data_IF_295533486871
#
_entry.id   IF_295533486871
#
_cell.length_a   1.000
_cell.length_b   1.000
_cell.length_c   1.000
_cell.angle_alpha   90.00
_cell.angle_beta   90.00
_cell.angle_gamma   90.00
#
_symmetry.space_group_name_H-M   'P 1'
#
loop_
_entity.id
_entity.type
_entity.pdbx_description
1 polymer ?
#
# COMPACT_ATOMS: atom_id res chain seq x y z
N UNK A 1 -17.11 28.00 -5.89
CA UNK A 1 -16.49 27.00 -5.08
C UNK A 1 -15.41 26.36 -5.67
N UNK A 2 -14.44 27.05 -5.52
CA UNK A 2 -13.12 26.44 -5.81
C UNK A 2 -12.46 25.20 -4.83
N UNK A 3 -12.42 23.57 -5.40
CA UNK A 3 -12.15 22.43 -4.85
C UNK A 3 -10.97 22.81 -3.82
N UNK A 4 -11.49 23.07 -2.64
CA UNK A 4 -10.00 23.15 -1.80
C UNK A 4 -8.92 22.15 -1.83
N UNK A 5 -9.58 20.98 -2.72
CA UNK A 5 -8.52 19.85 -3.20
C UNK A 5 -7.94 19.66 -4.57
N UNK A 6 -8.31 21.41 -4.87
CA UNK A 6 -6.95 21.22 -6.48
C UNK A 6 -6.27 22.59 -6.40
N UNK A 7 -6.19 23.20 -5.58
CA UNK A 7 -5.14 24.05 -4.63
C UNK A 7 -3.64 23.26 -4.11
N UNK A 8 -2.73 23.91 -4.22
CA UNK A 8 -1.67 22.73 -3.38
C UNK A 8 -2.22 23.21 -1.80
N UNK A 9 -1.94 22.45 -0.91
CA UNK A 9 -2.53 22.27 0.17
C UNK A 9 -1.47 23.13 1.63
N UNK A 10 -0.41 23.25 0.76
CA UNK A 10 0.72 23.76 1.36
C UNK A 10 1.14 25.20 0.38
N UNK A 11 0.29 26.26 1.18
CA UNK A 11 0.24 27.61 0.29
C UNK A 11 1.48 28.30 1.06
N UNK A 12 2.79 28.32 0.47
CA UNK A 12 3.95 29.05 1.15
C UNK A 12 3.25 30.47 1.20
N UNK A 13 2.78 31.29 0.57
CA UNK A 13 2.47 32.72 0.36
C UNK A 13 1.65 33.08 2.01
N UNK A 14 0.07 31.74 2.33
CA UNK A 14 -0.75 32.24 2.90
C UNK A 14 -0.69 30.84 3.55
N UNK A 15 0.38 30.73 4.24
CA UNK A 15 0.21 29.66 5.29
C UNK A 15 -0.59 29.23 6.21
N UNK A 16 -1.65 30.20 6.62
CA UNK A 16 -3.33 30.08 7.53
C UNK A 16 -4.49 30.14 6.56
N UNK A 17 -4.51 30.49 5.38
CA UNK A 17 -5.47 30.00 4.84
C UNK A 17 -6.54 29.15 3.68
N UNK A 18 -5.13 28.17 3.52
CA UNK A 18 -5.06 27.28 2.69
C UNK A 18 -5.02 25.90 3.29
N UNK A 19 -5.91 25.96 4.37
CA UNK A 19 -5.80 24.49 5.13
C UNK A 19 -6.78 23.17 4.63
N UNK A 20 -6.73 22.36 4.36
CA UNK A 20 -7.25 21.68 4.07
C UNK A 20 -7.65 20.65 5.03
N UNK A 21 -8.32 20.18 5.43
CA UNK A 21 -9.12 19.69 6.92
C UNK A 21 -8.86 18.29 7.06
N UNK A 22 -8.36 18.32 8.21
CA UNK A 22 -7.86 16.55 8.13
C UNK A 22 -9.05 16.04 9.45
N UNK A 23 -9.59 14.69 8.92
CA UNK A 23 -9.94 14.38 10.30
C UNK A 23 -9.25 13.55 10.96
N UNK A 24 -8.99 14.22 12.45
CA UNK A 24 -8.27 13.20 13.56
C UNK A 24 -9.12 12.88 14.76
N UNK A 25 -8.54 11.78 15.47
CA UNK A 25 -9.42 11.74 16.14
C UNK A 25 -9.64 12.80 17.21
N UNK A 26 -8.78 13.94 17.34
CA UNK A 26 -9.13 15.01 17.62
C UNK A 26 -10.30 16.28 17.17
N UNK A 27 -10.91 15.50 15.87
CA UNK A 27 -11.66 16.55 15.40
C UNK A 27 -10.97 16.63 13.67
N UNK A 28 -11.81 17.67 13.34
CA UNK A 28 -11.08 18.26 11.61
C UNK A 28 -10.60 19.20 11.89
N UNK A 29 -8.88 19.39 11.47
CA UNK A 29 -7.96 20.41 11.52
C UNK A 29 -6.85 20.81 10.13
N UNK A 30 -6.90 21.85 9.79
CA UNK A 30 -5.78 22.47 9.06
C UNK A 30 -4.44 21.59 9.38
N UNK A 31 -4.25 21.88 8.00
CA UNK A 31 -2.78 20.97 7.96
C UNK A 31 -1.82 21.68 9.15
N UNK A 32 -1.73 22.91 9.10
CA UNK A 32 -0.92 24.38 10.33
C UNK A 32 -1.46 23.82 11.33
N UNK A 33 -2.39 23.92 11.80
CA UNK A 33 -3.12 23.43 13.09
C UNK A 33 -3.02 21.57 13.53
N UNK A 34 -2.89 20.75 12.59
CA UNK A 34 -2.02 19.05 12.96
C UNK A 34 -0.88 19.14 13.11
N UNK A 35 -0.52 20.18 12.08
CA UNK A 35 1.71 20.43 12.41
C UNK A 35 2.06 20.78 13.75
N UNK A 36 1.02 21.80 14.21
CA UNK A 36 1.53 22.86 15.19
C UNK A 36 0.71 21.94 16.82
N UNK A 37 0.45 21.01 16.57
CA UNK A 37 0.53 19.92 17.77
C UNK A 37 1.85 18.93 18.11
N UNK A 38 2.30 19.19 17.42
CA UNK A 38 3.61 18.21 17.77
C UNK A 38 4.79 19.66 18.31
N UNK A 39 4.19 18.85 19.64
CA UNK A 39 5.08 19.27 20.84
C UNK A 39 7.16 18.87 20.66
N UNK A 40 6.88 18.35 19.74
CA UNK A 40 8.34 17.96 19.13
C UNK A 40 8.88 17.23 20.29
N UNK A 41 8.73 16.07 21.44
CA UNK A 41 9.04 15.34 22.37
C UNK A 41 9.58 14.08 21.95
N UNK A 42 9.21 13.62 20.95
CA UNK A 42 10.43 12.66 20.18
C UNK A 42 10.16 11.25 20.60
N UNK A 43 9.04 11.00 20.99
CA UNK A 43 7.78 10.07 21.42
C UNK A 43 7.26 8.77 20.08
N UNK A 44 7.29 9.67 18.75
CA UNK A 44 6.94 8.98 18.27
C UNK A 44 8.44 8.31 16.90
N UNK A 45 9.56 8.73 17.52
CA UNK A 45 11.09 8.31 16.85
C UNK A 45 10.98 7.00 17.33
N UNK A 46 10.86 6.50 18.01
CA UNK A 46 10.62 4.85 18.88
C UNK A 46 10.30 4.14 17.70
N UNK A 47 8.82 4.58 17.08
CA UNK A 47 8.47 3.49 16.33
C UNK A 47 8.89 3.77 15.12
N UNK A 48 9.11 4.50 14.33
CA UNK A 48 9.63 4.92 12.88
C UNK A 48 10.59 4.04 12.51
N UNK A 49 10.23 2.88 11.72
CA UNK A 49 11.27 2.02 11.10
C UNK A 49 12.32 2.99 10.04
N UNK A 50 11.81 3.96 9.56
CA UNK A 50 13.10 4.62 8.57
C UNK A 50 14.27 5.10 9.37
N UNK A 51 13.99 6.03 10.72
CA UNK A 51 14.50 6.44 11.10
C UNK A 51 15.46 5.54 12.02
N UNK A 52 15.41 4.48 12.51
CA UNK A 52 15.92 3.06 12.93
C UNK A 52 16.82 2.80 12.21
N UNK A 53 16.51 2.81 10.75
CA UNK A 53 17.62 2.36 9.68
C UNK A 53 18.65 2.61 9.43
N UNK A 54 17.87 4.68 9.18
CA UNK A 54 18.98 5.65 8.64
C UNK A 54 19.74 6.85 9.72
N UNK A 55 18.51 6.43 10.91
CA UNK A 55 19.47 7.41 12.04
C UNK A 55 19.21 8.77 11.57
N UNK A 56 18.86 9.57 10.77
CA UNK A 56 18.68 10.95 9.81
C UNK A 56 17.50 11.55 10.73
N UNK A 57 17.74 12.69 11.20
CA UNK A 57 16.47 13.47 11.51
C UNK A 57 15.28 13.49 10.35
N UNK A 58 15.95 14.29 9.16
CA UNK A 58 15.05 14.02 8.06
C UNK A 58 14.30 13.24 7.48
N UNK A 59 14.37 11.65 7.99
CA UNK A 59 13.69 11.12 8.78
C UNK A 59 12.98 10.16 9.59
N UNK A 60 13.21 11.23 10.31
CA UNK A 60 12.02 10.96 11.85
C UNK A 60 10.83 11.80 11.68
N UNK A 61 9.58 11.29 12.55
CA UNK A 61 8.23 11.80 12.04
C UNK A 61 8.41 13.47 12.73
N UNK A 62 9.63 13.44 13.80
CA UNK A 62 9.68 14.98 14.55
C UNK A 62 9.77 15.71 13.43
N UNK A 63 11.16 15.17 12.75
CA UNK A 63 12.08 15.98 11.15
C UNK A 63 10.88 16.31 10.47
N UNK A 64 10.02 15.55 10.14
CA UNK A 64 9.16 15.54 9.12
C UNK A 64 7.73 16.78 9.24
N UNK A 65 7.24 16.50 10.62
CA UNK A 65 6.41 17.90 11.03
C UNK A 65 7.01 18.95 10.81
N UNK A 66 8.40 18.86 11.55
CA UNK A 66 9.29 20.06 11.44
C UNK A 66 9.31 20.98 10.19
N UNK A 67 9.79 19.98 8.86
CA UNK A 67 9.86 20.64 7.60
C UNK A 67 8.41 21.07 7.34
N UNK A 68 7.30 20.43 7.37
CA UNK A 68 6.32 20.87 6.75
C UNK A 68 5.88 22.06 7.68
N UNK A 69 5.44 22.36 9.06
CA UNK A 69 5.79 23.35 9.63
C UNK A 69 6.73 24.49 9.14
N UNK A 70 8.13 24.63 8.93
CA UNK A 70 8.80 25.33 8.12
C UNK A 70 8.52 25.71 7.07
N UNK A 71 7.98 25.25 5.97
CA UNK A 71 7.38 25.19 4.74
C UNK A 71 6.27 26.10 4.95
N UNK A 72 5.32 25.92 5.98
CA UNK A 72 3.91 26.65 5.49
C UNK A 72 4.01 27.94 6.08
N UNK A 73 5.27 28.10 7.47
CA UNK A 73 5.59 29.05 7.88
C UNK A 73 6.38 30.10 7.28
N UNK A 74 6.61 29.68 5.80
CA UNK A 74 7.71 30.59 4.58
C UNK A 74 9.00 30.07 5.51
N UNK A 75 9.46 30.00 6.14
CA UNK A 75 10.62 29.77 6.37
C UNK A 75 12.01 28.65 6.05
N UNK A 76 10.98 27.76 5.19
CA UNK A 76 11.93 26.92 3.99
C UNK A 76 10.90 27.05 2.81
N UNK A 77 11.79 27.25 2.14
CA UNK A 77 11.36 27.67 0.35
C UNK A 77 11.60 26.15 -0.01
N UNK A 78 10.18 26.40 -0.60
CA UNK A 78 9.98 24.13 -1.55
C UNK A 78 11.47 24.71 -2.53
N UNK A 79 11.26 25.94 -3.62
CA UNK A 79 12.09 25.42 -4.54
C UNK A 79 13.83 25.07 -4.26
N UNK A 80 14.14 25.78 -3.42
CA UNK A 80 15.37 25.73 -2.76
C UNK A 80 15.75 24.38 -2.39
N UNK A 81 14.88 24.05 -1.81
CA UNK A 81 14.49 22.91 -0.85
C UNK A 81 14.05 21.33 -1.19
N UNK A 82 13.83 21.37 -2.67
CA UNK A 82 12.82 20.33 -3.59
C UNK A 82 13.61 18.81 -2.90
N UNK A 83 15.03 18.70 -2.78
CA UNK A 83 15.52 17.22 -3.07
C UNK A 83 15.28 16.95 -1.66
N UNK A 84 15.44 18.02 -0.16
CA UNK A 84 15.09 17.62 0.78
C UNK A 84 13.93 17.69 1.03
N UNK A 85 12.86 17.97 1.00
CA UNK A 85 11.42 17.67 0.41
C UNK A 85 11.04 16.77 0.10
N UNK A 86 11.55 16.18 -0.99
CA UNK A 86 11.59 14.87 -1.87
C UNK A 86 11.66 13.97 -0.80
N UNK A 87 13.01 13.98 -0.10
CA UNK A 87 13.24 12.61 0.50
C UNK A 87 12.90 12.67 1.84
N UNK A 88 12.86 13.59 2.15
CA UNK A 88 12.08 13.83 3.30
C UNK A 88 10.12 13.22 3.53
N UNK A 89 9.72 12.97 2.54
CA UNK A 89 8.30 12.74 2.09
C UNK A 89 8.31 11.15 1.36
N UNK A 90 9.02 10.94 0.38
CA UNK A 90 9.32 9.95 -0.16
C UNK A 90 10.08 8.84 0.88
N UNK A 91 11.05 9.05 2.02
CA UNK A 91 11.25 8.19 3.00
C UNK A 91 10.28 7.97 4.02
N UNK A 92 9.21 8.50 4.23
CA UNK A 92 7.69 7.58 4.99
C UNK A 92 7.13 6.83 3.92
N UNK A 93 7.08 5.66 5.08
CA UNK A 93 6.49 4.59 4.47
C UNK A 93 4.48 4.39 4.88
N UNK A 94 4.09 5.78 5.32
CA UNK A 94 2.89 5.99 5.50
C UNK A 94 2.26 4.96 6.29
N UNK A 95 2.80 4.45 7.04
CA UNK A 95 2.16 2.91 8.25
C UNK A 95 1.89 3.52 9.23
N UNK A 96 1.60 5.56 9.78
CA UNK A 96 0.80 5.53 10.76
C UNK A 96 1.27 5.56 11.77
N UNK A 97 2.36 4.32 11.93
CA UNK A 97 2.74 4.13 13.77
C UNK A 97 3.14 5.34 14.63
N UNK A 98 3.71 6.01 13.65
CA UNK A 98 4.16 7.49 14.52
C UNK A 98 2.91 8.28 15.46
N UNK A 99 1.69 8.21 14.48
CA UNK A 99 0.75 8.70 15.50
C UNK A 99 0.20 7.78 16.78
N UNK A 100 0.12 6.79 16.40
CA UNK A 100 -0.13 5.83 17.35
C UNK A 100 0.63 6.43 18.54
N UNK A 101 1.68 6.25 18.87
CA UNK A 101 3.02 6.61 19.96
C UNK A 101 2.68 8.37 19.71
N UNK A 102 1.94 9.18 20.09
CA UNK A 102 1.86 10.24 19.67
C UNK A 102 0.66 10.95 20.70
N UNK A 103 0.68 11.58 22.21
CA UNK A 103 -0.04 11.76 22.71
C UNK A 103 -0.39 12.75 22.08
N UNK A 104 -0.51 13.98 21.23
CA UNK A 104 -0.74 14.47 19.99
C UNK A 104 -1.74 14.43 19.21
N UNK A 105 -1.64 12.65 18.82
CA UNK A 105 -2.10 11.95 17.70
C UNK A 105 -2.27 12.69 16.43
N UNK A 106 -0.54 13.58 16.22
CA UNK A 106 -0.70 14.12 14.81
C UNK A 106 -0.45 13.15 13.83
N UNK A 107 -0.90 13.61 12.93
CA UNK A 107 -1.27 12.59 11.80
C UNK A 107 -0.17 12.69 10.61
N UNK A 108 1.23 12.63 10.92
CA UNK A 108 2.48 12.10 10.29
C UNK A 108 2.26 11.93 9.05
N UNK A 109 1.84 10.97 8.51
CA UNK A 109 1.87 10.21 7.53
C UNK A 109 0.53 10.94 6.10
N UNK A 110 -0.21 11.52 7.14
CA UNK A 110 -1.19 12.63 6.13
C UNK A 110 -0.01 13.87 5.55
N UNK A 111 0.63 14.33 6.94
CA UNK A 111 1.49 15.66 6.32
C UNK A 111 2.28 14.85 5.14
N UNK A 112 3.10 13.89 5.25
CA UNK A 112 4.03 13.51 4.27
C UNK A 112 2.69 13.29 2.61
N UNK A 113 1.82 13.22 2.62
CA UNK A 113 1.23 12.69 1.90
C UNK A 113 0.56 13.95 0.80
N UNK A 114 0.16 14.87 2.12
CA UNK A 114 0.03 16.44 1.29
C UNK A 114 1.22 16.90 0.75
N UNK A 115 2.35 16.66 1.78
CA UNK A 115 3.84 17.34 1.13
C UNK A 115 4.10 17.00 -0.03
N UNK A 116 3.91 15.87 -0.61
CA UNK A 116 3.93 14.45 -2.01
C UNK A 116 2.87 15.41 -2.98
N UNK A 117 2.29 15.85 -2.55
CA UNK A 117 1.08 16.69 -3.38
C UNK A 117 1.58 18.16 -3.94
N UNK A 118 2.09 18.41 -2.39
CA UNK A 118 2.57 20.04 -3.49
C UNK A 118 3.86 19.81 -3.97
N UNK A 119 4.61 18.81 -3.91
CA UNK A 119 6.38 18.69 -4.52
C UNK A 119 5.16 18.23 -6.09
N UNK A 120 4.17 18.25 -6.29
CA UNK A 120 3.54 17.39 -7.37
C UNK A 120 4.01 16.31 -7.93
N UNK A 121 3.53 15.85 -9.52
CA UNK A 121 3.48 14.61 -10.35
C UNK A 121 5.22 13.87 -10.86
N UNK A 122 5.79 15.12 -11.45
CA UNK A 122 7.06 15.44 -11.61
C UNK A 122 7.84 14.57 -11.32
N UNK A 123 7.60 14.19 -9.64
CA UNK A 123 8.56 13.40 -9.06
C UNK A 123 8.70 11.78 -8.70
N UNK A 124 7.68 11.63 -9.83
CA UNK A 124 8.00 10.24 -10.16
C UNK A 124 8.73 10.14 -11.28
N UNK A 125 9.62 9.49 -11.49
CA UNK A 125 10.79 8.16 -12.48
C UNK A 125 9.43 9.02 -13.93
N UNK A 126 10.41 9.41 -14.76
CA UNK A 126 9.32 9.47 -16.20
C UNK A 126 8.38 8.15 -16.93
N UNK A 127 9.46 7.14 -16.31
CA UNK A 127 8.59 5.79 -17.25
C UNK A 127 7.79 5.33 -16.35
N UNK A 128 7.51 5.60 -14.97
CA UNK A 128 7.45 5.06 -13.98
C UNK A 128 5.37 6.18 -14.21
N UNK A 129 5.21 7.13 -14.56
CA UNK A 129 4.67 8.41 -14.89
C UNK A 129 4.42 7.93 -15.95
N UNK A 130 4.96 7.00 -16.66
CA UNK A 130 4.40 6.60 -18.45
C UNK A 130 3.30 5.55 -18.02
N UNK A 131 4.34 4.82 -17.77
CA UNK A 131 3.36 3.34 -17.33
C UNK A 131 2.09 3.58 -16.47
N UNK A 132 1.96 4.44 -15.38
CA UNK A 132 0.78 4.73 -15.32
C UNK A 132 -0.28 5.08 -15.85
N UNK A 133 -0.02 6.50 -16.49
CA UNK A 133 -0.95 6.61 -17.82
C UNK A 133 -1.22 5.86 -18.78
N UNK A 134 -0.55 5.03 -19.25
CA UNK A 134 -1.11 4.11 -20.23
C UNK A 134 -2.15 3.10 -19.58
N UNK A 135 -1.59 2.31 -17.81
CA UNK A 135 -2.48 2.22 -17.03
C UNK A 135 -4.08 2.67 -16.99
N UNK A 136 -4.12 3.92 -17.20
CA UNK A 136 -5.14 4.33 -16.40
C UNK A 136 -6.33 4.87 -18.04
N UNK A 137 -5.16 5.18 -18.95
CA UNK A 137 -5.95 5.19 -20.41
C UNK A 137 -5.75 4.17 -20.78
N UNK A 138 -5.44 2.79 -20.99
CA UNK A 138 -5.14 1.89 -22.02
C UNK A 138 -5.16 0.70 -21.45
N UNK A 139 -6.08 0.54 -20.70
CA UNK A 139 -5.80 -0.81 -19.63
C UNK A 139 -5.53 -2.21 -20.81
N UNK A 140 -6.03 -2.00 -21.40
CA UNK A 140 -5.75 -3.68 -21.99
C UNK A 140 -4.79 -3.49 -23.21
N UNK A 141 -4.10 -2.57 -23.48
CA UNK A 141 -2.77 -2.27 -23.77
C UNK A 141 -1.54 -2.41 -22.25
N UNK A 142 -1.97 -1.78 -21.63
CA UNK A 142 -1.37 -2.01 -20.56
C UNK A 142 -0.92 -3.51 -19.96
N UNK A 143 -1.55 -4.02 -19.95
CA UNK A 143 -1.87 -5.43 -19.89
C UNK A 143 -1.39 -6.51 -20.97
N UNK A 144 -1.65 -5.73 -21.97
CA UNK A 144 -0.84 -6.58 -22.85
C UNK A 144 1.07 -6.32 -22.84
N UNK A 145 1.36 -5.06 -22.99
CA UNK A 145 3.09 -4.41 -22.11
C UNK A 145 3.10 -5.74 -21.33
N UNK A 146 2.49 -5.91 -20.14
CA UNK A 146 3.30 -6.64 -18.55
C UNK A 146 3.29 -8.07 -19.56
N UNK A 147 2.34 -8.84 -20.42
CA UNK A 147 2.31 -9.60 -20.70
C UNK A 147 3.63 -9.62 -21.21
N UNK A 148 4.03 -9.16 -22.52
CA UNK A 148 5.12 -9.18 -23.13
C UNK A 148 6.82 -9.08 -22.29
N UNK A 149 6.66 -7.63 -21.55
CA UNK A 149 7.84 -8.04 -20.18
C UNK A 149 7.76 -9.61 -19.74
N UNK A 150 6.84 -10.00 -19.39
CA UNK A 150 7.08 -11.37 -18.75
C UNK A 150 7.48 -12.55 -19.52
N UNK A 151 7.25 -12.37 -20.96
CA UNK A 151 7.63 -13.12 -21.85
C UNK A 151 8.78 -13.10 -22.26
N UNK A 152 9.45 -11.61 -22.45
CA UNK A 152 10.83 -11.60 -22.66
C UNK A 152 11.64 -11.68 -21.29
N UNK A 153 11.20 -11.85 -20.13
CA UNK A 153 11.95 -12.19 -18.86
C UNK A 153 12.17 -13.90 -19.09
N UNK A 154 11.08 -14.27 -19.39
CA UNK A 154 11.39 -16.00 -19.64
C UNK A 154 12.13 -16.30 -20.52
N UNK A 155 12.48 -15.68 -21.43
CA UNK A 155 13.34 -16.03 -22.53
C UNK A 155 14.93 -15.49 -22.05
N UNK A 156 14.99 -14.88 -21.14
CA UNK A 156 16.58 -14.91 -20.22
C UNK A 156 16.72 -13.25 -20.65
N UNK A 157 15.80 -12.27 -21.20
CA UNK A 157 16.27 -11.30 -22.16
C UNK A 157 17.00 -10.21 -21.15
N UNK A 158 16.01 -9.89 -19.88
CA UNK A 158 16.89 -9.15 -18.32
C UNK A 158 18.36 -9.60 -17.96
N UNK A 159 18.35 -11.19 -18.49
CA UNK A 159 19.76 -11.99 -17.85
C UNK A 159 21.06 -11.23 -18.47
N UNK A 160 20.53 -11.25 -20.25
CA UNK A 160 21.19 -10.27 -21.00
C UNK A 160 21.16 -9.22 -21.04
N UNK A 161 20.79 -8.50 -20.73
CA UNK A 161 20.85 -7.03 -20.05
C UNK A 161 21.92 -6.33 -19.17
N UNK A 162 21.28 -7.77 -18.32
CA UNK A 162 22.24 -7.83 -16.72
C UNK A 162 23.77 -8.02 -17.51
N UNK A 163 24.07 -9.06 -18.16
CA UNK A 163 25.41 -9.53 -18.48
C UNK A 163 25.98 -8.11 -19.41
N UNK A 164 25.65 -7.51 -20.64
CA UNK A 164 25.82 -6.51 -20.85
C UNK A 164 26.05 -5.20 -20.20
N UNK A 165 26.03 -5.66 -19.21
CA UNK A 165 25.38 -3.99 -17.93
C UNK A 165 24.71 -2.89 -18.24
N UNK A 166 23.82 -3.16 -19.25
CA UNK A 166 22.73 -1.85 -19.32
C UNK A 166 22.18 -1.35 -18.50
N UNK A 167 21.74 -2.66 -17.65
CA UNK A 167 20.74 -2.19 -16.29
C UNK A 167 21.32 -1.98 -15.27
N UNK A 168 22.70 -1.54 -15.04
CA UNK A 168 23.22 -0.39 -14.22
C UNK A 168 22.73 1.04 -14.77
N UNK A 169 22.39 1.33 -15.64
CA UNK A 169 21.45 2.93 -15.79
C UNK A 169 20.83 2.95 -14.99
N UNK A 170 20.83 4.10 -14.10
CA UNK A 170 19.86 4.40 -13.52
C UNK A 170 17.83 4.11 -13.36
N UNK A 171 17.81 4.51 -14.89
CA UNK A 171 15.85 4.26 -15.23
C UNK A 171 15.99 2.83 -15.33
N UNK A 172 16.83 1.98 -15.50
CA UNK A 172 16.44 0.53 -15.81
C UNK A 172 17.34 -0.17 -14.23
N UNK A 173 17.62 -0.02 -13.51
CA UNK A 173 17.94 -0.93 -12.76
C UNK A 173 16.76 -1.66 -11.73
N UNK A 174 15.95 -0.99 -11.77
CA UNK A 174 14.68 -1.41 -11.25
C UNK A 174 14.24 -2.95 -12.43
N UNK A 175 14.88 -3.12 -13.55
CA UNK A 175 14.10 -4.02 -13.74
C UNK A 175 15.14 -5.45 -13.42
N UNK A 176 16.30 -5.52 -12.58
CA UNK A 176 17.28 -6.47 -12.20
C UNK A 176 16.54 -7.04 -10.55
N UNK A 177 15.83 -5.59 -9.83
CA UNK A 177 15.22 -6.21 -8.98
C UNK A 177 13.32 -6.88 -9.16
N UNK A 178 12.86 -6.61 -10.30
CA UNK A 178 11.56 -7.24 -10.97
C UNK A 178 11.99 -8.53 -11.23
N UNK A 179 13.42 -8.73 -12.23
CA UNK A 179 13.40 -9.96 -12.39
C UNK A 179 14.03 -10.81 -10.97
N UNK A 180 14.35 -10.42 -9.75
CA UNK A 180 14.93 -11.23 -8.81
C UNK A 180 13.57 -11.67 -8.17
N UNK A 181 12.51 -10.82 -7.95
CA UNK A 181 11.24 -11.15 -6.99
C UNK A 181 10.12 -11.59 -7.37
N UNK A 182 9.79 -11.41 -8.92
CA UNK A 182 8.72 -12.20 -9.96
C UNK A 182 8.27 -13.43 -10.25
N UNK A 183 7.72 -14.03 -10.00
CA UNK A 183 7.60 -15.54 -9.87
C UNK A 183 8.14 -15.95 -11.60
N UNK A 184 8.54 -17.15 -11.95
CA UNK A 184 9.57 -17.39 -12.99
C UNK A 184 8.00 -17.43 -14.32
N UNK A 185 6.95 -18.16 -13.67
CA UNK A 185 5.82 -18.81 -14.73
C UNK A 185 5.06 -17.53 -14.19
N UNK A 186 4.20 -16.96 -15.23
CA UNK A 186 2.92 -16.18 -15.16
C UNK A 186 2.28 -16.90 -15.91
N UNK A 187 1.09 -16.34 -15.53
CA UNK A 187 -0.25 -16.57 -16.42
C UNK A 187 -1.46 -15.94 -16.12
N UNK A 188 -1.78 -15.19 -17.02
CA UNK A 188 -3.22 -13.42 -16.60
C UNK A 188 -3.66 -14.25 -15.69
N UNK A 189 -4.69 -13.98 -14.68
CA UNK A 189 -5.50 -14.48 -13.71
C UNK A 189 -6.86 -14.53 -14.70
N UNK A 190 -7.02 -14.00 -15.78
CA UNK A 190 -8.63 -14.00 -16.42
C UNK A 190 -8.22 -15.09 -17.44
N UNK A 191 -7.34 -15.69 -17.59
CA UNK A 191 -7.00 -16.90 -18.72
C UNK A 191 -7.13 -17.88 -17.67
N UNK A 192 -6.67 -18.08 -16.42
CA UNK A 192 -6.47 -18.93 -15.44
C UNK A 192 -7.91 -19.54 -15.02
N UNK A 193 -9.17 -18.41 -14.93
CA UNK A 193 -10.26 -18.56 -14.31
C UNK A 193 -11.04 -19.08 -15.25
N UNK A 194 -11.73 -20.18 -14.97
CA UNK A 194 -13.11 -20.63 -16.16
C UNK A 194 -13.94 -19.18 -16.23
N UNK A 195 -14.38 -19.60 -17.33
CA UNK A 195 -15.31 -18.55 -18.43
C UNK A 195 -16.12 -18.23 -17.18
N UNK A 196 -15.96 -17.05 -16.49
CA UNK A 196 -16.77 -16.61 -15.61
C UNK A 196 -18.35 -16.70 -15.70
N UNK A 197 -19.33 -17.66 -14.58
CA UNK A 197 -20.28 -17.88 -14.77
C UNK A 197 -21.29 -16.94 -14.85
N UNK A 198 -21.51 -16.37 -16.03
CA UNK A 198 -22.40 -15.17 -16.13
C UNK A 198 -23.55 -15.10 -15.03
N UNK A 199 -23.52 -14.76 -13.84
CA UNK A 199 -24.58 -14.46 -12.46
C UNK A 199 -25.04 -13.39 -13.04
N UNK A 200 -26.54 -13.75 -13.00
CA UNK A 200 -27.39 -12.23 -13.46
C UNK A 200 -27.35 -11.62 -12.01
N UNK A 201 -27.09 -12.03 -11.01
CA UNK A 201 -27.05 -10.95 -9.84
C UNK A 201 -25.92 -11.72 -8.70
N UNK A 202 -25.01 -11.06 -8.93
CA UNK A 202 -23.58 -11.12 -8.20
C UNK A 202 -23.87 -10.89 -6.42
N UNK A 203 -23.84 -11.50 -5.94
CA UNK A 203 -23.34 -11.47 -4.07
C UNK A 203 -22.47 -9.73 -3.81
N UNK A 204 -21.42 -10.10 -5.04
CA UNK A 204 -20.23 -8.69 -4.83
C UNK A 204 -19.34 -9.36 -6.13
N UNK A 205 -18.50 -8.22 -5.73
CA UNK A 205 -17.16 -7.77 -7.28
C UNK A 205 -15.74 -8.26 -6.14
N UNK A 206 -15.22 -8.58 -6.81
CA UNK A 206 -13.55 -9.18 -6.66
C UNK A 206 -12.93 -8.20 -7.32
N UNK A 207 -12.59 -7.09 -7.36
CA UNK A 207 -10.95 -6.29 -7.45
C UNK A 207 -9.85 -6.95 -6.89
N UNK A 208 -9.05 -7.47 -7.76
CA UNK A 208 -7.87 -8.25 -7.28
C UNK A 208 -6.72 -6.74 -7.31
N UNK A 209 -5.76 -6.74 -6.59
CA UNK A 209 -4.39 -6.24 -6.41
C UNK A 209 -4.08 -6.14 -7.61
N UNK A 210 -2.84 -5.19 -7.86
CA UNK A 210 -1.83 -5.34 -8.49
C UNK A 210 -1.56 -6.40 -9.47
N UNK A 211 -0.90 -7.10 -7.53
CA UNK A 211 0.07 -7.91 -7.74
C UNK A 211 -0.67 -9.42 -7.97
N UNK A 212 -1.84 -9.63 -7.58
CA UNK A 212 -2.95 -10.52 -7.93
C UNK A 212 -2.71 -10.56 -9.59
N UNK A 213 -3.08 -9.53 -9.68
CA UNK A 213 -3.65 -9.94 -11.09
C UNK A 213 -2.18 -9.69 -12.57
N UNK A 214 -1.64 -9.29 -11.92
CA UNK A 214 -0.10 -8.89 -12.81
C UNK A 214 1.61 -9.69 -12.56
N UNK A 215 1.51 -9.57 -11.28
CA UNK A 215 2.88 -9.89 -10.66
C UNK A 215 2.51 -11.80 -10.06
N UNK A 216 1.56 -12.16 -9.08
CA UNK A 216 1.39 -13.25 -8.10
C UNK A 216 -0.49 -13.56 -8.70
N UNK A 217 -0.21 -14.57 -9.58
CA UNK A 217 -1.62 -15.14 -10.33
C UNK A 217 -2.17 -16.20 -9.04
N UNK A 218 -1.46 -16.90 -8.67
CA UNK A 218 -1.93 -17.70 -7.74
C UNK A 218 -2.41 -17.24 -6.30
N UNK A 219 -1.96 -15.90 -5.33
CA UNK A 219 -2.82 -14.97 -5.16
C UNK A 219 -3.95 -14.85 -5.24
N UNK A 220 -3.92 -14.32 -6.78
CA UNK A 220 -5.06 -14.04 -7.37
C UNK A 220 -6.51 -15.14 -7.51
N UNK A 221 -6.00 -16.51 -7.66
CA UNK A 221 -6.61 -17.64 -7.97
C UNK A 221 -7.13 -17.91 -6.39
N UNK A 222 -6.08 -18.30 -5.45
CA UNK A 222 -6.59 -18.56 -4.38
C UNK A 222 -7.77 -17.51 -3.06
N UNK A 223 -7.96 -15.84 -3.80
CA UNK A 223 -8.62 -15.28 -3.24
C UNK A 223 -10.29 -15.39 -4.07
N UNK A 224 -10.17 -16.02 -5.49
CA UNK A 224 -11.27 -16.16 -6.14
C UNK A 224 -11.85 -17.36 -5.60
N UNK A 225 -10.99 -18.22 -5.00
CA UNK A 225 -11.64 -19.92 -4.31
C UNK A 225 -11.98 -19.25 -3.19
N UNK A 226 -11.79 -18.36 -2.30
CA UNK A 226 -12.02 -18.17 -0.72
C UNK A 226 -13.53 -17.40 -0.80
N UNK A 227 -13.26 -16.72 -2.00
CA UNK A 227 -14.60 -15.79 -2.38
C UNK A 227 -15.72 -16.90 -2.99
N UNK A 228 -15.60 -17.41 -3.89
CA UNK A 228 -16.23 -18.14 -4.76
C UNK A 228 -17.24 -19.47 -3.54
N UNK A 229 -16.58 -19.83 -2.84
CA UNK A 229 -16.58 -20.92 -2.09
C UNK A 229 -17.96 -20.66 -1.10
N UNK A 230 -18.10 -19.35 -0.70
CA UNK A 230 -19.27 -18.65 0.09
C UNK A 230 -20.36 -17.57 -1.07
N UNK A 231 -19.87 -17.34 -1.72
CA UNK A 231 -20.25 -16.00 -2.77
C UNK A 231 -20.29 -16.80 -4.04
N UNK A 232 -21.39 -15.75 -4.99
CA UNK A 232 -21.64 -15.50 -5.87
C UNK A 232 -20.57 -14.29 -6.71
N UNK A 233 -19.23 -14.38 -7.10
CA UNK A 233 -18.71 -13.12 -7.39
C UNK A 233 -18.25 -13.04 -8.43
N UNK A 234 -18.30 -11.59 -8.90
CA UNK A 234 -17.26 -11.02 -10.50
C UNK A 234 -16.45 -10.72 -10.17
N UNK A 235 -15.30 -10.68 -11.09
CA UNK A 235 -14.13 -10.37 -11.24
C UNK A 235 -13.93 -8.89 -11.91
N UNK A 236 -13.63 -7.80 -11.32
CA UNK A 236 -13.16 -6.54 -12.13
C UNK A 236 -11.86 -6.75 -12.46
N UNK A 237 -11.84 -7.36 -13.73
CA UNK A 237 -9.91 -7.42 -14.31
C UNK A 237 -9.84 -6.15 -14.49
N UNK A 238 -8.61 -5.35 -14.91
CA UNK A 238 -7.88 -4.45 -15.66
C UNK A 238 -8.24 -3.18 -14.68
N UNK A 239 -8.81 -3.24 -13.44
CA UNK A 239 -9.54 -1.84 -12.68
C UNK A 239 -8.44 -1.68 -11.82
N UNK A 240 -8.16 0.18 -12.18
CA UNK A 240 -7.36 0.46 -10.75
C UNK A 240 -8.35 1.02 -9.63
N UNK A 241 -7.44 0.51 -8.19
CA UNK A 241 -8.13 1.15 -7.28
C UNK A 241 -7.99 2.53 -7.10
N UNK A 242 -7.09 2.97 -7.77
CA UNK A 242 -6.56 4.39 -7.41
C UNK A 242 -5.73 5.27 -6.42
N UNK A 243 -4.62 3.99 -5.53
CA UNK A 243 -3.91 3.95 -4.32
C UNK A 243 -2.82 4.44 -5.25
N UNK A 244 -2.25 3.78 -5.94
CA UNK A 244 -1.08 3.69 -6.29
C UNK A 244 -0.74 5.92 -6.65
N UNK A 245 -1.92 6.66 -7.61
CA UNK A 245 -2.00 7.74 -7.68
C UNK A 245 -1.88 8.53 -6.15
N UNK A 246 -2.97 7.81 -5.42
CA UNK A 246 -2.95 8.71 -4.02
C UNK A 246 -1.18 8.72 -3.28
N UNK A 247 -1.03 7.65 -2.87
CA UNK A 247 0.27 7.48 -2.32
C UNK A 247 1.39 8.55 -2.90
N UNK A 248 1.14 8.12 -4.37
CA UNK A 248 2.26 9.71 -5.01
C UNK A 248 1.95 10.46 -5.10
N UNK A 249 0.56 11.65 -4.57
CA UNK A 249 0.27 12.29 -4.77
C UNK A 249 -0.66 12.85 -5.59
N UNK A 250 -0.78 12.30 -6.94
CA UNK A 250 -2.13 12.54 -7.58
C UNK A 250 -3.14 12.59 -7.25
N UNK A 251 -3.92 13.53 -6.77
CA UNK A 251 -5.28 13.07 -5.90
C UNK A 251 -6.17 13.14 -7.16
N UNK A 252 -5.63 14.28 -8.25
CA UNK A 252 -6.95 14.84 -9.15
C UNK A 252 -7.14 13.53 -9.89
N UNK A 253 -6.11 12.49 -9.98
CA UNK A 253 -6.21 10.90 -10.78
C UNK A 253 -6.90 10.16 -9.52
N UNK A 254 -6.32 10.50 -8.33
CA UNK A 254 -7.27 9.29 -7.35
C UNK A 254 -8.60 9.15 -7.12
N UNK A 255 -8.72 10.15 -7.45
CA UNK A 255 -10.29 11.03 -7.28
C UNK A 255 -11.44 10.56 -8.69
N UNK A 256 -11.02 10.80 -9.43
CA UNK A 256 -11.08 10.23 -10.64
C UNK A 256 -11.65 8.95 -10.75
N UNK A 257 -10.55 8.00 -10.50
CA UNK A 257 -10.31 6.64 -10.54
C UNK A 257 -11.79 6.18 -9.39
N UNK A 258 -11.85 7.11 -8.01
CA UNK A 258 -12.26 6.21 -7.25
C UNK A 258 -13.69 6.40 -7.55
N UNK A 259 -14.56 7.89 -8.24
CA UNK A 259 -15.51 8.70 -8.46
C UNK A 259 -15.92 7.36 -9.63
N UNK A 260 -15.37 6.46 -10.39
CA UNK A 260 -15.84 5.64 -11.03
C UNK A 260 -15.82 4.44 -10.90
N UNK A 261 -15.36 4.19 -9.48
CA UNK A 261 -15.86 2.85 -8.94
C UNK A 261 -16.91 3.10 -7.78
N UNK A 262 -16.93 4.49 -7.19
CA UNK A 262 -18.49 4.43 -6.58
C UNK A 262 -19.67 3.83 -7.23
N UNK A 263 -19.56 4.49 -8.56
CA UNK A 263 -20.26 4.77 -9.60
C UNK A 263 -20.84 3.37 -10.32
N UNK A 264 -19.70 3.05 -10.38
CA UNK A 264 -19.77 1.21 -10.91
C UNK A 264 -20.17 0.52 -9.62
N UNK A 265 -20.36 0.79 -8.58
CA UNK A 265 -20.89 -0.28 -7.79
C UNK A 265 -21.80 0.24 -7.14
N UNK A 266 -22.57 1.63 -7.17
CA UNK A 266 -23.97 2.17 -7.04
C UNK A 266 -24.45 0.97 -8.02
N UNK A 267 -24.32 1.35 -9.66
CA UNK A 267 -25.16 0.17 -10.39
C UNK A 267 -25.37 -0.93 -9.97
N UNK A 268 -24.69 -1.71 -9.08
CA UNK A 268 -24.92 -3.33 -8.79
C UNK A 268 -25.81 -3.55 -8.27
N UNK A 269 -26.85 -2.43 -7.12
CA UNK A 269 -27.68 -2.61 -6.13
C UNK A 269 -27.07 -2.32 -4.85
N UNK A 270 -27.73 -2.36 -3.85
CA UNK A 270 -27.55 -1.87 -2.79
C UNK A 270 -26.44 -2.94 -1.43
N UNK A 271 -27.06 -4.04 -1.74
CA UNK A 271 -26.50 -5.23 -1.00
C UNK A 271 -25.41 -5.78 -1.85
N UNK A 272 -24.56 -5.50 -2.74
CA UNK A 272 -23.50 -6.49 -3.22
C UNK A 272 -22.30 -5.50 -2.52
N UNK A 273 -21.60 -6.11 -2.34
CA UNK A 273 -20.14 -6.04 -1.81
C UNK A 273 -18.89 -5.57 -2.68
N UNK A 274 -17.93 -4.86 -2.53
CA UNK A 274 -16.58 -5.17 -3.32
C UNK A 274 -15.39 -5.70 -2.51
N UNK A 275 -15.16 -6.89 -2.65
CA UNK A 275 -13.79 -7.42 -1.87
C UNK A 275 -12.20 -7.44 -2.55
N UNK A 276 -11.61 -6.77 -1.77
CA UNK A 276 -9.99 -6.54 -2.03
C UNK A 276 -9.07 -7.77 -1.40
N UNK A 277 -8.06 -8.05 -1.80
CA UNK A 277 -7.30 -8.97 -1.64
C UNK A 277 -5.71 -8.32 -1.15
N UNK A 278 -5.82 -6.96 -1.26
CA UNK A 278 -4.71 -6.21 -0.79
C UNK A 278 -5.42 -5.40 0.50
N UNK A 279 -4.93 -5.53 1.90
CA UNK A 279 -4.91 -4.98 2.71
C UNK A 279 -4.72 -2.72 2.96
N UNK A 280 -3.76 -2.95 1.96
CA UNK A 280 -3.32 -1.51 0.92
C UNK A 280 -4.28 -0.72 0.68
N UNK A 281 -4.97 -1.36 -0.53
CA UNK A 281 -6.17 -1.18 -1.07
C UNK A 281 -7.15 -0.82 -0.12
N UNK A 282 -7.77 -1.65 0.77
CA UNK A 282 -8.88 -2.00 1.69
C UNK A 282 -8.76 -0.70 2.81
N UNK A 283 -7.31 0.11 3.09
CA UNK A 283 -7.19 0.81 3.95
C UNK A 283 -7.38 2.23 2.73
N UNK A 284 -6.54 2.10 1.79
CA UNK A 284 -7.16 3.25 1.32
C UNK A 284 -8.52 3.64 0.90
N UNK A 285 -9.27 2.53 0.61
CA UNK A 285 -10.60 2.80 0.51
C UNK A 285 -11.55 3.26 1.54
N UNK A 286 -11.01 2.64 3.24
CA UNK A 286 -11.56 3.45 4.38
C UNK A 286 -11.06 5.00 4.69
N UNK A 287 -10.35 4.83 3.84
CA UNK A 287 -9.90 7.25 3.65
C UNK A 287 -10.60 7.27 2.74
N UNK A 288 -11.34 7.44 1.61
CA UNK A 288 -12.24 7.28 0.61
C UNK A 288 -12.95 8.69 1.21
N UNK A 289 -14.03 8.17 2.18
CA UNK A 289 -14.72 10.09 2.60
C UNK A 289 -13.73 11.30 3.00
N UNK A 290 -12.13 10.82 3.40
CA UNK A 290 -11.74 11.97 3.37
C UNK A 290 -10.77 12.81 1.85
N UNK A 291 -11.03 11.74 1.41
CA UNK A 291 -10.70 12.14 0.01
C UNK A 291 -11.09 13.17 -0.65
N UNK A 292 -12.66 12.95 -0.41
CA UNK A 292 -13.89 14.05 -0.87
C UNK A 292 -14.71 15.29 0.05
N UNK A 293 -13.49 14.99 1.49
CA UNK A 293 -14.20 16.06 2.14
C UNK A 293 -14.20 17.61 1.58
N UNK A 294 -14.94 18.02 1.94
CA UNK A 294 -15.52 19.54 1.96
C UNK A 294 -16.33 19.59 0.41
N UNK A 295 -16.69 18.16 0.26
CA UNK A 295 -18.05 18.26 -1.14
C UNK A 295 -18.82 17.19 -0.66
N UNK A 296 -20.02 17.76 0.14
CA UNK A 296 -20.87 16.74 0.44
C UNK A 296 -21.72 15.85 -0.23
N UNK A 297 -22.04 16.07 -1.69
CA UNK A 297 -22.65 14.80 -2.40
C UNK A 297 -21.59 13.45 -2.52
N UNK A 298 -20.34 14.22 -2.44
CA UNK A 298 -19.54 12.62 -2.76
C UNK A 298 -18.61 12.03 -1.83
N UNK A 299 -18.34 13.13 -0.59
CA UNK A 299 -18.42 12.56 0.33
C UNK A 299 -19.30 11.50 1.66
N UNK A 300 -20.64 11.84 1.30
CA UNK A 300 -21.60 10.74 1.26
C UNK A 300 -21.45 9.71 0.98
N UNK A 301 -21.68 9.89 -0.65
CA UNK A 301 -21.22 8.57 -1.74
C UNK A 301 -19.78 7.71 -1.06
N UNK A 302 -19.27 8.48 -0.84
CA UNK A 302 -17.36 7.66 0.01
C UNK A 302 -18.17 7.12 0.76
N UNK A 303 -18.63 7.22 2.09
CA UNK A 303 -19.15 6.28 2.98
C UNK A 303 -19.91 5.35 2.69
N UNK A 304 -21.11 5.66 1.76
CA UNK A 304 -21.48 4.84 1.52
C UNK A 304 -20.88 3.54 0.56
N UNK A 305 -20.00 3.91 -0.25
CA UNK A 305 -19.05 3.08 -0.61
C UNK A 305 -18.11 2.18 0.16
N UNK A 306 -17.74 2.62 1.47
CA UNK A 306 -16.15 2.32 2.78
C UNK A 306 -17.65 0.95 3.35
N UNK A 307 -18.63 1.61 3.52
CA UNK A 307 -19.70 0.46 3.83
C UNK A 307 -19.74 -1.28 3.30
N UNK A 308 -19.56 -1.08 1.96
CA UNK A 308 -19.56 -2.15 1.31
C UNK A 308 -18.30 -2.47 0.69
N UNK A 309 -17.47 -1.94 1.14
CA UNK A 309 -15.82 -2.55 1.05
C UNK A 309 -15.66 -3.74 2.22
N UNK A 310 -14.88 -4.77 1.14
CA UNK A 310 -14.57 -6.31 2.04
C UNK A 310 -13.12 -6.19 2.25
N UNK A 311 -12.05 -6.62 2.99
CA UNK A 311 -10.94 -7.18 2.99
C UNK A 311 -11.29 -8.98 2.79
N UNK A 312 -10.30 -9.39 1.93
CA UNK A 312 -10.45 -10.85 1.80
C UNK A 312 -10.35 -11.39 2.63
N UNK A 313 -9.42 -11.05 4.16
CA UNK A 313 -9.80 -11.72 5.38
C UNK A 313 -10.79 -12.35 5.77
N UNK A 314 -11.46 -11.11 5.81
CA UNK A 314 -13.43 -11.81 6.49
C UNK A 314 -13.98 -12.80 5.83
N UNK A 315 -13.40 -13.05 4.93
CA UNK A 315 -14.30 -14.96 4.32
C UNK A 315 -13.04 -15.68 4.64
N UNK A 316 -12.14 -15.38 5.45
CA UNK A 316 -11.33 -16.73 5.62
C UNK A 316 -12.04 -17.63 6.73
N UNK A 317 -12.03 -19.11 6.67
CA UNK A 317 -12.51 -20.02 7.78
C UNK A 317 -11.88 -20.23 9.13
N UNK A 318 -12.69 -19.90 9.72
CA UNK A 318 -12.61 -20.24 10.99
C UNK A 318 -12.22 -22.00 11.69
N UNK A 319 -10.97 -22.36 11.84
CA UNK A 319 -10.46 -23.45 11.10
C UNK A 319 -9.79 -23.76 12.63
N UNK A 320 -9.96 -24.72 12.94
CA UNK A 320 -9.35 -25.15 14.31
C UNK A 320 -8.10 -25.68 14.32
N UNK A 321 -7.48 -26.17 13.73
CA UNK A 321 -6.25 -26.76 13.33
C UNK A 321 -5.72 -25.72 12.33
N UNK A 322 -3.94 -26.09 12.33
CA UNK A 322 -3.63 -25.03 11.53
C UNK A 322 -3.02 -26.13 10.35
N UNK A 323 -2.85 -25.80 8.88
CA UNK A 323 -2.02 -26.49 8.09
C UNK A 323 -0.70 -26.31 7.90
N UNK A 324 0.03 -25.48 9.14
CA UNK A 324 1.48 -25.26 9.55
C UNK A 324 2.26 -26.14 10.36
N UNK A 325 1.47 -26.74 10.82
CA UNK A 325 2.19 -27.71 12.00
C UNK A 325 2.58 -26.92 13.09
N UNK A 326 3.49 -27.11 13.93
CA UNK A 326 4.10 -26.57 15.50
C UNK A 326 5.06 -25.39 14.99
N UNK A 327 5.06 -25.31 13.82
CA UNK A 327 6.05 -24.01 13.50
C UNK A 327 5.87 -22.62 13.61
N UNK A 328 6.41 -22.10 14.53
CA UNK A 328 6.06 -20.49 14.99
C UNK A 328 5.97 -19.98 13.61
N UNK A 329 5.13 -18.87 13.93
CA UNK A 329 3.99 -18.05 12.96
C UNK A 329 4.01 -16.99 13.55
N UNK A 330 4.03 -15.74 12.33
CA UNK A 330 3.70 -14.59 12.57
C UNK A 330 3.31 -13.62 11.63
N UNK A 331 2.45 -12.71 12.11
CA UNK A 331 2.01 -12.00 10.84
C UNK A 331 2.90 -10.35 10.49
N UNK A 332 2.85 -10.24 9.59
CA UNK A 332 3.53 -8.97 9.48
C UNK A 332 2.33 -7.73 9.24
N UNK A 333 1.89 -7.36 9.91
CA UNK A 333 0.97 -5.89 9.24
C UNK A 333 1.18 -4.84 9.38
N UNK A 334 2.44 -4.99 8.63
CA UNK A 334 2.55 -3.59 7.40
C UNK A 334 1.87 -3.13 6.62
N UNK A 335 1.36 -2.49 6.75
CA UNK A 335 -0.04 -1.26 5.51
C UNK A 335 0.35 -0.14 5.86
N UNK A 336 -0.37 0.56 4.36
CA UNK A 336 -0.82 1.85 4.33
C UNK A 336 -1.55 2.09 5.67
N UNK A 337 -1.27 3.28 6.54
CA UNK A 337 -2.37 3.37 7.71
C UNK A 337 -2.68 2.07 8.54
N UNK A 338 -1.94 1.23 8.74
CA UNK A 338 -1.92 0.40 9.60
C UNK A 338 -2.29 -0.02 10.40
N UNK A 339 -2.17 0.99 11.28
CA UNK A 339 -2.15 0.79 13.02
C UNK A 339 -3.68 1.46 13.84
N UNK A 340 -4.31 1.86 12.82
CA UNK A 340 -5.91 2.57 13.13
C UNK A 340 -6.69 1.56 12.51
N UNK A 341 -6.63 0.28 12.05
CA UNK A 341 -7.18 -0.70 11.20
C UNK A 341 -8.15 -1.94 11.85
N UNK A 342 -9.25 -1.64 12.14
CA UNK A 342 -9.92 -2.90 12.90
C UNK A 342 -9.41 -4.67 11.98
N UNK A 343 -9.61 -4.12 10.78
CA UNK A 343 -9.36 -5.27 9.92
C UNK A 343 -8.03 -6.39 10.13
N UNK A 344 -6.53 -4.96 10.75
CA UNK A 344 -5.73 -5.75 10.62
C UNK A 344 -5.81 -6.11 12.28
N UNK A 345 -6.42 -5.83 13.38
CA UNK A 345 -6.66 -6.45 14.26
C UNK A 345 -7.60 -7.52 14.27
N UNK A 346 -8.40 -7.35 13.45
CA UNK A 346 -9.12 -8.81 13.27
C UNK A 346 -8.37 -10.41 12.78
N UNK A 347 -7.47 -9.88 11.93
CA UNK A 347 -6.34 -11.24 11.18
C UNK A 347 -5.13 -11.20 12.19
N UNK A 348 -4.92 -10.31 13.25
CA UNK A 348 -4.20 -10.91 14.54
C UNK A 348 -4.78 -11.83 15.39
N UNK A 349 -6.31 -11.46 15.78
CA UNK A 349 -6.56 -12.43 16.30
C UNK A 349 -7.27 -13.54 15.87
N UNK A 350 -7.55 -13.66 14.56
CA UNK A 350 -7.60 -15.09 13.91
C UNK A 350 -6.74 -15.95 13.99
N UNK A 351 -5.07 -15.29 13.29
CA UNK A 351 -3.51 -15.66 13.91
C UNK A 351 -3.42 -16.26 15.38
N UNK A 352 -3.87 -15.25 16.34
CA UNK A 352 -3.65 -16.07 17.87
C UNK A 352 -4.26 -16.78 17.82
N UNK A 353 -5.96 -17.06 18.07
CA UNK A 353 -6.70 -18.11 17.64
C UNK A 353 -6.34 -19.17 17.62
N UNK A 354 -5.60 -19.29 16.28
CA UNK A 354 -5.52 -20.72 15.50
C UNK A 354 -3.97 -21.14 15.70
N UNK A 355 -3.26 -20.42 15.84
CA UNK A 355 -1.82 -21.06 16.30
C UNK A 355 -1.47 -20.83 17.30
N UNK A 356 -2.35 -20.22 18.42
CA UNK A 356 -2.07 -19.85 20.06
C UNK A 356 -0.90 -19.83 20.39
N UNK A 357 -0.11 -20.98 21.22
CA UNK A 357 1.45 -20.90 21.47
C UNK A 357 2.17 -20.69 20.70
N UNK A 358 2.12 -20.83 18.94
CA UNK A 358 2.55 -21.07 18.13
C UNK A 358 2.63 -19.82 17.55
N UNK A 359 2.02 -18.80 18.03
CA UNK A 359 2.02 -17.27 17.25
C UNK A 359 3.03 -16.34 17.87
N UNK A 360 4.02 -16.19 17.09
CA UNK A 360 5.06 -14.70 17.77
C UNK A 360 4.54 -13.60 17.57
N UNK A 361 4.09 -12.73 18.46
CA UNK A 361 4.59 -11.19 18.37
C UNK A 361 5.81 -10.35 18.23
N UNK A 362 5.24 -10.25 17.37
CA UNK A 362 6.24 -8.89 16.50
C UNK A 362 6.48 -7.85 16.77
N UNK A 363 7.54 -7.74 18.16
CA UNK A 363 7.92 -6.67 18.85
C UNK A 363 8.50 -4.95 17.58
N UNK A 364 8.76 -6.03 16.79
CA UNK A 364 9.20 -4.92 15.70
C UNK A 364 8.65 -5.18 13.98
N UNK A 365 7.50 -5.08 14.34
CA UNK A 365 6.71 -4.93 12.99
C UNK A 365 7.46 -3.93 12.10
N UNK A 366 8.43 -4.39 11.34
CA UNK A 366 8.68 -3.16 10.48
C UNK A 366 7.89 -3.20 9.45
N UNK A 367 7.77 -2.06 9.24
CA UNK A 367 6.68 -1.39 8.05
C UNK A 367 6.83 -1.60 6.66
N UNK A 368 5.75 -1.71 6.41
CA UNK A 368 5.41 -1.70 5.03
C UNK A 368 6.14 -0.80 4.34
N UNK A 369 6.38 -1.31 2.95
CA UNK A 369 6.20 -0.46 1.54
C UNK A 369 5.22 -0.55 1.08
N UNK A 370 4.90 0.39 1.17
CA UNK A 370 3.71 0.91 0.27
C UNK A 370 3.71 0.22 -1.03
N UNK A 371 2.43 -0.61 -1.18
CA UNK A 371 2.55 -0.93 -2.51
C UNK A 371 2.16 -0.31 -3.80
N UNK A 372 2.90 -1.01 -4.47
CA UNK A 372 2.84 -0.30 -6.18
C UNK A 372 4.45 1.21 -5.70
N UNK A 373 5.31 -0.03 -6.47
CA UNK A 373 6.33 0.54 -6.90
C UNK A 373 7.01 1.45 -5.97
N UNK A 374 7.25 1.60 -4.42
CA UNK A 374 7.88 1.86 -3.26
C UNK A 374 9.26 1.02 -3.11
N UNK A 375 8.69 -0.09 -3.62
CA UNK A 375 10.42 -0.98 -3.73
C UNK A 375 11.37 -0.70 -5.30
N UNK A 376 10.52 -0.09 -6.05
CA UNK A 376 11.16 0.38 -7.24
C UNK A 376 11.77 1.57 -7.20
N UNK A 377 11.11 2.64 -6.08
CA UNK A 377 11.21 3.83 -6.16
C UNK A 377 12.39 4.23 -5.09
N UNK A 378 12.23 3.45 -4.40
CA UNK A 378 13.26 3.62 -2.83
C UNK A 378 13.73 2.03 -2.45
N UNK A 379 14.33 1.59 -3.35
CA UNK A 379 14.85 0.09 -3.12
C UNK A 379 15.65 -0.04 -1.92
N UNK A 380 16.95 0.88 -1.63
CA UNK A 380 17.83 1.07 -0.63
C UNK A 380 16.70 0.78 0.71
N UNK A 381 16.02 1.68 1.01
CA UNK A 381 14.76 2.04 2.04
C UNK A 381 14.35 0.33 2.16
N UNK A 382 13.80 0.01 0.97
CA UNK A 382 13.17 -1.47 1.06
C UNK A 382 13.90 -2.62 1.43
N UNK A 383 15.47 -2.74 0.75
CA UNK A 383 16.13 -3.69 0.85
C UNK A 383 16.34 -3.77 2.58
N UNK A 384 17.15 -2.61 3.13
CA UNK A 384 17.21 -2.23 4.53
C UNK A 384 15.90 -3.01 5.31
N UNK A 385 14.95 -2.67 5.32
CA UNK A 385 13.33 -3.21 5.60
C UNK A 385 13.40 -4.29 5.65
N UNK A 386 13.52 -5.26 4.90
CA UNK A 386 13.34 -6.60 4.56
C UNK A 386 14.21 -7.49 5.14
N UNK A 387 15.56 -6.71 4.94
CA UNK A 387 16.44 -7.19 5.85
C UNK A 387 16.44 -7.49 7.43
N UNK A 388 15.88 -5.82 8.38
CA UNK A 388 15.63 -6.19 9.33
C UNK A 388 14.30 -7.20 9.51
N UNK A 389 13.17 -7.43 9.09
CA UNK A 389 12.45 -8.60 9.34
C UNK A 389 13.04 -9.93 8.83
N UNK A 390 13.95 -10.24 7.69
CA UNK A 390 14.94 -11.66 7.73
C UNK A 390 15.60 -11.21 9.25
N UNK A 391 16.13 -10.64 10.26
CA UNK A 391 17.05 -10.69 10.82
C UNK A 391 15.54 -11.23 12.31
N UNK A 392 14.60 -10.45 12.30
CA UNK A 392 14.05 -11.10 13.20
C UNK A 392 12.75 -12.10 13.20
N UNK A 393 12.96 -12.38 12.27
CA UNK A 393 12.39 -13.97 11.83
C UNK A 393 13.72 -15.06 12.60
N UNK A 394 14.67 -14.93 12.15
CA UNK A 394 15.68 -15.72 12.03
C UNK A 394 15.66 -15.27 13.82
N UNK A 395 15.91 -14.27 14.46
CA UNK A 395 16.09 -14.62 16.18
C UNK A 395 14.54 -15.31 16.57
N UNK A 396 13.56 -14.57 16.16
CA UNK A 396 12.17 -16.05 16.60
C UNK A 396 12.21 -17.05 16.17
N UNK A 397 12.77 -17.69 15.57
CA UNK A 397 13.23 -19.15 14.78
C UNK A 397 11.71 -19.10 14.14
N UNK A 398 10.94 -18.08 13.71
CA UNK A 398 9.89 -17.83 12.79
C UNK A 398 9.95 -18.67 11.43
N UNK A 399 8.95 -19.48 11.47
CA UNK A 399 8.85 -21.00 10.41
C UNK A 399 7.85 -20.37 9.22
N UNK A 400 7.04 -19.34 9.48
CA UNK A 400 5.93 -18.48 8.33
C UNK A 400 5.77 -17.42 8.93
N UNK A 401 5.95 -16.30 8.22
CA UNK A 401 5.56 -14.69 8.39
C UNK A 401 4.39 -15.01 7.48
N UNK A 402 2.95 -14.67 7.34
CA UNK A 402 1.93 -14.28 7.14
C UNK A 402 1.90 -12.42 6.97
N UNK A 403 1.57 -11.95 5.66
CA UNK A 403 1.47 -11.02 5.23
C UNK A 403 -0.16 -10.63 4.20
N UNK A 404 -0.70 -9.26 4.69
CA UNK A 404 -1.86 -9.02 4.13
C UNK A 404 -1.76 -8.00 3.05
N UNK A 405 -0.33 -8.22 2.53
CA UNK A 405 -0.04 -7.55 0.64
C UNK A 405 0.72 -8.34 0.42
N UNK A 406 0.54 -9.13 -1.30
CA UNK A 406 1.05 -9.70 -2.01
C UNK A 406 2.65 -9.12 -2.42
N UNK A 407 2.34 -7.85 -2.80
CA UNK A 407 4.09 -7.58 -2.93
C UNK A 407 4.79 -7.56 -1.95
N UNK A 408 4.63 -7.09 -0.75
CA UNK A 408 5.38 -7.18 0.54
C UNK A 408 5.53 -8.90 0.64
N UNK A 409 4.54 -10.07 0.36
CA UNK A 409 4.73 -11.07 0.64
C UNK A 409 5.53 -11.46 -0.73
N UNK A 410 5.96 -11.48 -1.56
CA UNK A 410 6.76 -11.53 -2.89
C UNK A 410 8.32 -11.19 -2.05
N UNK A 411 8.71 -9.41 -1.82
CA UNK A 411 9.69 -8.75 -1.65
C UNK A 411 10.39 -9.86 -0.67
N UNK A 412 9.43 -9.66 0.41
CA UNK A 412 10.19 -10.82 1.68
C UNK A 412 10.54 -12.28 1.86
N UNK A 413 9.31 -12.86 0.54
CA UNK A 413 10.03 -14.21 0.15
C UNK A 413 11.36 -14.51 -0.81
N UNK A 414 11.59 -13.37 -1.35
CA UNK A 414 12.84 -13.44 -1.69
C UNK A 414 14.19 -13.22 -0.83
N UNK A 415 14.21 -12.10 0.00
CA UNK A 415 14.82 -12.01 0.93
C UNK A 415 15.03 -13.22 1.92
N UNK A 416 14.26 -13.95 2.69
CA UNK A 416 14.15 -15.21 2.93
C UNK A 416 14.95 -15.84 2.59
N UNK A 417 14.34 -16.29 1.36
CA UNK A 417 15.23 -17.23 0.66
C UNK A 417 16.77 -17.20 0.54
N UNK A 418 17.04 -16.34 0.04
CA UNK A 418 18.68 -15.62 0.35
C UNK A 418 19.01 -15.50 1.33
N UNK A 419 18.35 -15.34 2.73
CA UNK A 419 19.33 -15.32 4.06
C UNK A 419 18.95 -16.14 4.81
N UNK A 420 17.37 -16.63 5.26
CA UNK A 420 17.00 -17.60 5.70
C UNK A 420 16.30 -18.36 4.69
N UNK A 421 16.50 -19.18 4.29
CA UNK A 421 15.55 -20.39 3.41
C UNK A 421 14.48 -21.02 4.44
N UNK A 422 14.87 -21.26 5.69
CA UNK A 422 13.69 -21.41 6.68
C UNK A 422 12.33 -21.42 6.60
N UNK A 423 12.16 -19.74 7.30
CA UNK A 423 11.15 -19.10 7.14
C UNK A 423 10.47 -18.98 5.57
N UNK A 424 9.42 -18.98 5.44
CA UNK A 424 8.16 -18.44 3.96
C UNK A 424 7.82 -17.68 4.68
N UNK A 425 7.60 -16.64 3.57
CA UNK A 425 6.32 -15.59 3.22
C UNK A 425 5.21 -16.11 2.58
N UNK A 426 4.45 -15.40 3.10
CA UNK A 426 2.97 -16.30 2.36
C UNK A 426 1.81 -14.60 2.68
N UNK A 427 0.74 -15.07 1.85
CA UNK A 427 -0.20 -13.60 2.02
C UNK A 427 -1.30 -14.74 2.73
N UNK A 428 -1.56 -13.93 3.30
CA UNK A 428 -2.56 -14.41 4.75
C UNK A 428 -4.57 -15.53 4.11
N UNK A 429 -4.37 -15.57 2.61
CA UNK A 429 -4.72 -16.29 1.55
C UNK A 429 -4.77 -17.47 1.79
N UNK A 430 -3.37 -17.90 2.20
CA UNK A 430 -2.66 -19.11 2.03
C UNK A 430 -3.06 -20.26 3.40
N UNK A 431 -4.13 -19.36 4.34
CA UNK A 431 -4.62 -20.03 4.85
C UNK A 431 -5.99 -20.96 4.88
N UNK A 432 -6.15 -20.59 3.54
CA UNK A 432 -7.69 -21.68 3.02
C UNK A 432 -7.00 -22.78 2.83
N UNK A 433 -5.88 -22.93 2.08
CA UNK A 433 -5.27 -24.22 1.35
C UNK A 433 -4.68 -25.31 2.05
#
# INVERSE_FOLDING_TARGET
MTDIFTAPILDIKHPRKHLSAFKTPLGVRGVYDSVSFCSRCGNCQQSCPTLKLFQKEVFSPRGRNQAVRLLLEGKLRKEENKKILKETSFSCLLCGRCTLHCAGKVPTAHHMLELRRTLGNRNLPFLLQFILEIRNRLPSFFSFLILTGHFFRRWGFIRLLRGLQITRIPCLHWLNHADDILPRRFRPLKKLLPAAKNFSHPDGFYLPSFEAEFLDTDLGLKSVELLQNKKNIRIWHNTSSGLFEYVYGDLRRSRMIVRRLILRLEKTGRKTFLATDSIDVYNFFMSVPQLFAGNSFWEKKAELFTKRVRFIGDFLPKRKKSPYGEQPVRLDEASLFSQENEAVLHMREILKTQFKKNFVECFYTVANTPSFGYSFSQPEITEKIMLSVVRDCAQTQTGTVFLLSGLCALELSFHLKKFYPYAKAKHITCLHG
#
